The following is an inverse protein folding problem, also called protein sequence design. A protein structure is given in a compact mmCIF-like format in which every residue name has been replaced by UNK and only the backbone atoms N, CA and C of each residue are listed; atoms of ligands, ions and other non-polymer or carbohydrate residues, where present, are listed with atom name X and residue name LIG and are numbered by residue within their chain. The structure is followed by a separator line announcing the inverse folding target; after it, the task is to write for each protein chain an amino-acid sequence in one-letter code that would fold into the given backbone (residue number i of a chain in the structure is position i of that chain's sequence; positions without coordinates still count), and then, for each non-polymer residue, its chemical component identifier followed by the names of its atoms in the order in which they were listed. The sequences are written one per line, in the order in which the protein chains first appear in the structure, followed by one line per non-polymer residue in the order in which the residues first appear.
data_IF_869477066856
#
_entry.id   IF_869477066856
#
_cell.length_a   1.000
_cell.length_b   1.000
_cell.length_c   1.000
_cell.angle_alpha   90.00
_cell.angle_beta   90.00
_cell.angle_gamma   90.00
#
_symmetry.space_group_name_H-M   'P 1'
#
loop_
_entity.id
_entity.type
_entity.pdbx_description
1 polymer ?
#
# COMPACT_ATOMS: atom_id res chain seq x y z
N UNK A 1 13.44 0.25 16.50
CA UNK A 1 12.24 -1.02 16.28
C UNK A 1 12.52 -2.09 17.46
N UNK A 2 13.74 -2.92 17.43
CA UNK A 2 14.14 -4.16 18.13
C UNK A 2 13.54 -3.71 19.80
N UNK A 3 14.34 -2.68 20.20
CA UNK A 3 14.19 -2.29 21.90
C UNK A 3 13.09 -2.33 22.32
N UNK A 4 11.92 -1.69 21.58
CA UNK A 4 10.73 -1.58 21.31
C UNK A 4 9.57 -2.58 21.36
N UNK A 5 9.67 -2.64 20.18
CA UNK A 5 8.71 -3.57 19.15
C UNK A 5 8.88 -5.02 19.48
N UNK A 6 10.20 -5.45 19.06
CA UNK A 6 10.02 -6.73 18.95
C UNK A 6 10.42 -7.16 20.52
N UNK A 7 11.31 -6.22 21.50
CA UNK A 7 11.25 -7.09 22.85
C UNK A 7 9.89 -7.05 23.88
N UNK A 8 8.69 -5.89 23.39
CA UNK A 8 7.66 -5.91 23.97
C UNK A 8 6.48 -6.96 23.42
N UNK A 9 7.05 -7.43 22.16
CA UNK A 9 6.19 -9.03 21.72
C UNK A 9 6.66 -9.73 22.51
N UNK A 10 8.37 -9.96 22.58
CA UNK A 10 8.86 -11.36 22.88
C UNK A 10 8.51 -11.00 24.98
N UNK A 11 8.09 -9.97 25.84
CA UNK A 11 7.72 -10.13 27.00
C UNK A 11 6.48 -10.31 26.78
N UNK A 12 5.95 -10.79 25.71
CA UNK A 12 4.50 -11.34 26.03
C UNK A 12 4.19 -12.51 25.47
N UNK A 13 5.30 -13.30 25.27
CA UNK A 13 5.24 -14.76 24.65
C UNK A 13 5.49 -14.60 22.80
N UNK A 14 5.59 -13.79 22.37
CA UNK A 14 5.37 -13.43 20.60
C UNK A 14 6.79 -13.10 20.26
N UNK A 15 7.77 -14.49 20.03
CA UNK A 15 9.18 -14.59 19.56
C UNK A 15 8.81 -14.12 17.86
N UNK A 16 9.81 -13.18 17.09
CA UNK A 16 10.07 -12.98 16.14
C UNK A 16 11.30 -12.45 15.30
N UNK A 17 11.44 -13.12 14.16
CA UNK A 17 12.99 -12.70 13.41
C UNK A 17 12.44 -11.14 13.06
N UNK A 18 13.68 -10.43 13.11
CA UNK A 18 13.03 -8.62 12.66
C UNK A 18 13.87 -8.36 11.28
N UNK A 19 13.88 -7.11 10.72
CA UNK A 19 14.33 -7.01 9.65
C UNK A 19 13.81 -5.39 9.76
N UNK A 20 14.67 -4.23 9.52
CA UNK A 20 14.23 -2.89 9.68
C UNK A 20 15.50 -2.59 9.16
N UNK A 21 14.71 -0.69 8.80
CA UNK A 21 15.98 0.06 8.42
C UNK A 21 14.81 1.60 8.73
N UNK A 22 15.42 2.54 8.85
CA UNK A 22 14.47 3.53 8.70
C UNK A 22 13.61 4.00 8.16
N UNK A 23 13.31 2.90 7.18
CA UNK A 23 12.12 3.90 6.65
C UNK A 23 10.70 2.25 6.39
N UNK A 24 11.30 0.88 6.45
CA UNK A 24 10.25 -0.03 6.53
C UNK A 24 10.77 -0.71 7.74
N UNK A 25 9.90 -2.18 7.72
CA UNK A 25 10.24 -2.88 8.50
C UNK A 25 9.39 -4.56 8.43
N UNK A 26 10.23 -5.61 8.94
CA UNK A 26 9.32 -6.86 9.10
C UNK A 26 9.56 -7.72 9.96
N UNK A 27 8.44 -8.28 10.11
CA UNK A 27 8.67 -9.49 11.82
C UNK A 27 7.90 -10.55 10.74
N UNK A 28 8.81 -11.72 11.00
CA UNK A 28 8.55 -13.10 10.51
C UNK A 28 8.67 -14.36 11.98
N UNK A 29 8.15 -15.11 11.78
CA UNK A 29 7.83 -16.31 12.23
C UNK A 29 8.99 -17.43 12.12
N UNK A 30 9.21 -16.72 11.01
CA UNK A 30 10.08 -17.88 10.41
C UNK A 30 11.16 -17.19 9.95
N UNK A 31 12.27 -18.13 10.05
CA UNK A 31 13.61 -17.49 9.88
C UNK A 31 14.15 -16.38 8.78
N UNK A 32 14.68 -15.55 8.88
CA UNK A 32 15.16 -14.59 7.65
C UNK A 32 16.49 -15.09 7.00
N UNK A 33 16.63 -15.70 6.18
CA UNK A 33 17.85 -16.18 5.68
C UNK A 33 18.97 -15.61 4.68
N UNK A 34 18.01 -14.25 3.74
CA UNK A 34 19.16 -13.25 3.62
C UNK A 34 18.29 -11.87 3.19
N UNK A 35 19.30 -11.11 3.31
CA UNK A 35 18.35 -9.40 2.80
C UNK A 35 19.06 -8.79 1.65
N UNK A 36 18.44 -8.42 0.75
CA UNK A 36 18.65 -7.49 0.05
C UNK A 36 18.21 -6.08 -0.68
N UNK A 37 18.79 -4.68 -0.59
CA UNK A 37 18.76 -3.90 -0.75
C UNK A 37 18.09 -3.32 -2.10
N UNK A 38 16.71 -3.60 -2.39
CA UNK A 38 16.50 -3.14 -4.12
C UNK A 38 16.14 -1.80 -4.32
N UNK A 39 15.64 -1.48 -3.89
CA UNK A 39 15.68 0.54 -4.06
C UNK A 39 16.17 1.34 -2.69
N UNK A 40 17.47 1.84 -3.14
CA UNK A 40 17.48 2.42 -1.63
C UNK A 40 16.71 3.34 -0.82
N UNK A 41 17.03 3.24 0.28
CA UNK A 41 16.74 4.55 1.34
C UNK A 41 16.96 5.61 0.71
N UNK A 42 16.57 6.94 -0.13
CA UNK A 42 16.99 8.28 -0.64
C UNK A 42 15.55 8.99 0.07
N UNK A 43 16.06 9.64 0.96
CA UNK A 43 15.26 10.90 1.67
C UNK A 43 13.94 10.30 1.48
N UNK A 44 12.93 11.58 1.03
CA UNK A 44 11.62 11.07 0.33
C UNK A 44 11.40 10.26 -0.70
N UNK A 45 12.42 9.66 -1.38
CA UNK A 45 12.08 8.93 -2.51
C UNK A 45 11.44 7.70 -2.07
N UNK A 46 11.03 7.12 -0.80
CA UNK A 46 11.23 5.65 -0.56
C UNK A 46 12.37 4.28 -0.51
N UNK A 47 11.83 3.28 -0.46
CA UNK A 47 13.00 2.05 -0.39
C UNK A 47 11.97 0.75 -1.28
N UNK A 48 12.69 0.11 -1.16
CA UNK A 48 11.94 -1.42 -1.30
C UNK A 48 13.40 -2.70 -0.84
N UNK A 49 13.42 -3.50 -0.07
CA UNK A 49 13.68 -4.19 0.40
C UNK A 49 13.59 -5.92 0.46
N UNK A 50 13.98 -6.64 0.09
CA UNK A 50 14.00 -7.86 -0.47
C UNK A 50 14.14 -8.68 1.26
N UNK A 51 13.72 -9.48 1.47
CA UNK A 51 14.03 -10.71 2.41
C UNK A 51 13.55 -12.31 2.33
N UNK A 52 14.27 -12.98 2.50
CA UNK A 52 13.75 -14.24 1.90
C UNK A 52 13.82 -15.14 3.37
N UNK A 53 13.06 -16.36 3.19
CA UNK A 53 12.75 -17.18 4.23
C UNK A 53 12.31 -18.69 3.49
N UNK A 54 12.42 -19.73 4.36
CA UNK A 54 11.24 -21.25 4.43
C UNK A 54 10.14 -20.71 5.35
N UNK A 55 9.07 -21.34 4.63
CA UNK A 55 7.63 -21.14 4.74
C UNK A 55 7.05 -22.85 5.06
N UNK A 56 6.64 -23.69 6.02
CA UNK A 56 6.91 -24.92 5.75
C UNK A 56 7.44 -25.86 4.50
N UNK A 57 8.78 -25.30 4.11
CA UNK A 57 9.40 -26.00 3.00
C UNK A 57 9.14 -24.88 1.67
N UNK A 58 8.51 -24.21 1.81
CA UNK A 58 8.28 -23.12 0.22
C UNK A 58 9.03 -22.10 0.65
N UNK A 59 10.23 -21.81 -0.50
CA UNK A 59 10.62 -20.47 -0.84
C UNK A 59 9.72 -19.34 -0.91
N UNK A 60 10.21 -18.47 -0.10
CA UNK A 60 9.49 -17.22 0.29
C UNK A 60 10.53 -16.01 -0.07
N UNK A 61 9.98 -15.00 -0.88
CA UNK A 61 10.52 -13.52 -1.09
C UNK A 61 10.00 -12.55 -0.63
N UNK A 62 10.17 -11.87 0.63
CA UNK A 62 9.12 -10.99 1.20
C UNK A 62 9.80 -9.65 0.49
N UNK A 63 9.08 -8.55 0.15
CA UNK A 63 10.00 -7.09 -0.38
C UNK A 63 9.33 -6.57 0.64
N UNK A 64 9.35 -5.61 1.28
CA UNK A 64 8.71 -4.53 1.92
C UNK A 64 8.74 -3.06 0.65
N UNK A 65 7.92 -2.60 1.43
CA UNK A 65 8.17 -1.22 0.32
C UNK A 65 7.43 -0.01 1.02
N UNK A 66 8.01 0.72 0.81
CA UNK A 66 7.60 2.65 1.25
C UNK A 66 7.67 2.94 -0.35
N UNK A 67 7.06 3.48 -1.20
CA UNK A 67 7.53 4.37 -2.27
C UNK A 67 7.33 5.89 -2.13
N UNK A 68 7.79 6.49 -2.59
CA UNK A 68 8.19 7.98 -3.24
C UNK A 68 7.05 8.76 -2.92
N UNK A 69 6.52 10.16 -1.80
CA UNK A 69 5.71 10.21 -1.30
C UNK A 69 5.21 11.52 -1.97
N UNK A 70 6.55 12.19 -2.70
CA UNK A 70 6.38 13.31 -3.48
C UNK A 70 5.62 13.16 -5.04
N UNK A 71 5.31 14.33 -5.58
CA UNK A 71 4.58 14.13 -6.83
C UNK A 71 3.26 13.15 -6.77
N UNK A 72 2.93 13.27 -5.80
CA UNK A 72 1.46 12.99 -5.60
C UNK A 72 0.59 12.67 -6.31
N UNK A 73 0.29 12.73 -7.30
CA UNK A 73 -0.53 13.27 -8.58
C UNK A 73 -2.23 13.00 -8.38
N UNK A 74 -2.30 11.99 -7.52
CA UNK A 74 -3.47 11.92 -6.95
C UNK A 74 -4.58 12.88 -6.41
N UNK A 75 -3.41 13.70 -5.56
CA UNK A 75 -3.81 14.94 -4.73
C UNK A 75 -4.12 16.23 -5.89
N UNK A 76 -3.36 15.89 -6.91
CA UNK A 76 -3.61 17.14 -8.23
C UNK A 76 -5.39 17.15 -8.65
N UNK A 77 -5.45 15.73 -8.87
CA UNK A 77 -6.86 15.46 -9.17
C UNK A 77 -8.08 15.91 -8.33
N UNK A 78 -7.19 16.57 -6.47
CA UNK A 78 -8.05 16.70 -5.87
C UNK A 78 -8.18 18.16 -5.40
N UNK A 79 -7.20 18.81 -6.44
CA UNK A 79 -7.15 20.31 -6.23
C UNK A 79 -5.79 20.82 -5.44
N UNK A 80 -5.10 19.75 -5.00
CA UNK A 80 -3.69 19.90 -4.35
C UNK A 80 -2.28 19.47 -5.05
N UNK A 81 -1.34 20.31 -4.98
CA UNK A 81 -0.05 20.35 -5.75
C UNK A 81 0.94 18.99 -4.30
N UNK A 82 0.92 17.98 -4.87
CA UNK A 82 1.27 16.20 -4.24
C UNK A 82 2.28 16.77 -3.72
N UNK A 83 3.27 17.79 -3.97
CA UNK A 83 4.39 17.71 -2.84
C UNK A 83 4.23 19.14 -2.19
N UNK A 84 3.36 19.99 -2.55
CA UNK A 84 3.83 21.40 -1.64
C UNK A 84 2.59 21.33 -0.73
N UNK A 85 1.46 20.51 -0.70
CA UNK A 85 0.47 20.28 -0.25
C UNK A 85 -0.64 21.78 -0.58
N UNK A 86 -0.50 22.26 -1.71
CA UNK A 86 -0.97 24.02 -1.90
C UNK A 86 -1.97 23.96 -2.89
N UNK A 87 -3.34 24.50 -2.63
CA UNK A 87 -4.77 24.21 -3.86
C UNK A 87 -3.90 25.12 -4.97
N UNK A 88 -4.53 24.16 -6.40
CA UNK A 88 -4.08 24.48 -7.85
C UNK A 88 -5.43 24.11 -8.16
N UNK A 89 -5.57 24.32 -9.80
CA UNK A 89 -6.44 24.67 -10.76
C UNK A 89 -6.76 22.44 -10.77
N UNK A 90 -7.45 22.15 -10.67
CA UNK A 90 -7.83 20.93 -10.96
C UNK A 90 -7.26 20.48 -11.85
N UNK A 91 -6.79 19.54 -12.55
CA UNK A 91 -6.16 18.77 -13.94
C UNK A 91 -7.07 18.24 -14.56
N UNK A 92 -7.40 18.97 -16.05
CA UNK A 92 -8.49 17.65 -17.23
C UNK A 92 -8.52 16.58 -17.50
N UNK A 93 -7.09 16.73 -17.91
CA UNK A 93 -7.00 15.11 -18.94
C UNK A 93 -5.75 14.46 -17.90
N UNK A 94 -6.24 13.18 -18.06
CA UNK A 94 -5.40 12.22 -17.69
C UNK A 94 -3.59 12.13 -17.54
N UNK A 95 -3.64 12.98 -18.72
CA UNK A 95 -2.44 13.13 -19.56
C UNK A 95 -1.66 13.59 -18.48
N UNK A 96 -2.16 15.01 -18.47
CA UNK A 96 -1.82 16.36 -17.56
C UNK A 96 -1.40 15.54 -15.86
N UNK A 97 -1.96 14.83 -15.43
CA UNK A 97 -1.93 14.10 -14.10
C UNK A 97 -1.17 12.91 -14.14
N UNK A 98 -0.83 11.95 -15.39
CA UNK A 98 0.26 10.84 -15.19
C UNK A 98 1.67 11.61 -15.41
N UNK A 99 1.43 12.86 -16.48
CA UNK A 99 3.05 13.63 -16.44
C UNK A 99 3.35 13.96 -15.36
N UNK A 100 2.94 14.23 -14.09
CA UNK A 100 2.90 14.32 -12.24
C UNK A 100 3.21 13.23 -11.91
N UNK A 101 2.72 12.23 -12.01
CA UNK A 101 2.45 10.79 -11.40
C UNK A 101 4.48 10.39 -11.66
N UNK A 102 4.71 10.36 -13.23
CA UNK A 102 6.05 9.73 -13.56
C UNK A 102 7.02 10.88 -12.89
N UNK A 103 6.99 11.58 -12.52
CA UNK A 103 8.53 12.77 -11.96
C UNK A 103 8.45 12.43 -10.74
N UNK A 104 7.36 11.18 -10.09
CA UNK A 104 8.36 10.75 -8.73
C UNK A 104 9.25 9.39 -9.26
N UNK A 105 9.87 9.02 -8.07
CA UNK A 105 10.45 7.57 -8.34
C UNK A 105 9.95 6.13 -8.58
N UNK A 106 8.30 6.59 -7.87
CA UNK A 106 7.74 5.14 -7.86
C UNK A 106 7.59 4.05 -9.10
N UNK A 107 7.48 4.63 -9.72
CA UNK A 107 7.98 3.19 -11.04
C UNK A 107 9.07 2.89 -11.60
N UNK A 108 10.09 3.61 -10.94
CA UNK A 108 11.92 3.18 -11.01
C UNK A 108 12.11 2.61 -9.99
N UNK A 109 11.24 2.87 -8.96
CA UNK A 109 11.53 1.25 -7.92
C UNK A 109 10.92 0.39 -8.28
N UNK A 110 9.46 0.27 -8.51
CA UNK A 110 9.02 -0.92 -9.25
C UNK A 110 9.43 -1.61 -10.41
N UNK A 111 10.01 -1.07 -11.26
CA UNK A 111 11.07 -1.66 -12.72
C UNK A 111 11.64 -2.11 -11.69
N UNK A 112 12.91 -1.57 -10.62
CA UNK A 112 14.00 -2.45 -10.48
C UNK A 112 13.47 -3.67 -9.21
N UNK A 113 11.90 -3.28 -8.74
CA UNK A 113 11.60 -4.91 -7.75
C UNK A 113 10.97 -5.70 -9.06
N UNK A 114 10.50 -5.79 -10.02
CA UNK A 114 10.03 -6.31 -10.95
C UNK A 114 10.95 -6.95 -11.70
N UNK A 115 12.23 -6.64 -11.59
CA UNK A 115 13.44 -7.04 -12.30
C UNK A 115 13.99 -8.13 -11.39
N UNK A 116 14.30 -7.65 -10.14
CA UNK A 116 14.47 -8.66 -8.95
C UNK A 116 13.86 -10.11 -8.54
N UNK A 117 12.58 -9.71 -8.75
CA UNK A 117 11.21 -10.70 -8.34
C UNK A 117 11.33 -11.47 -9.34
N UNK A 118 11.60 -11.30 -10.74
CA UNK A 118 11.38 -12.43 -11.98
C UNK A 118 12.60 -13.40 -11.72
N UNK A 119 13.91 -12.81 -10.85
CA UNK A 119 15.21 -13.69 -10.47
C UNK A 119 14.78 -14.68 -9.81
N UNK A 120 13.87 -13.93 -8.45
CA UNK A 120 13.53 -15.14 -7.22
C UNK A 120 12.32 -15.74 -8.01
N UNK A 121 11.35 -15.56 -9.18
CA UNK A 121 10.64 -17.02 -9.52
C UNK A 121 11.57 -17.77 -10.05
N UNK A 122 12.46 -17.48 -11.01
CA UNK A 122 12.57 -18.68 -11.59
C UNK A 122 13.87 -19.14 -11.20
N UNK A 123 14.07 -18.82 -9.66
CA UNK A 123 14.94 -19.46 -8.77
C UNK A 123 13.55 -20.54 -7.78
N UNK A 124 12.29 -20.39 -8.08
CA UNK A 124 11.29 -21.53 -7.46
C UNK A 124 10.70 -20.38 -6.11
N UNK A 125 10.91 -19.14 -6.25
CA UNK A 125 10.23 -18.65 -4.71
C UNK A 125 8.70 -17.98 -5.18
N UNK A 126 8.02 -18.18 -4.43
CA UNK A 126 6.64 -17.17 -4.09
C UNK A 126 7.18 -15.94 -4.01
N UNK A 127 7.06 -15.31 -4.82
CA UNK A 127 7.26 -13.57 -4.53
C UNK A 127 5.50 -12.78 -3.33
N UNK A 128 6.22 -12.19 -2.76
CA UNK A 128 5.14 -11.03 -2.24
C UNK A 128 5.91 -10.04 -1.78
N UNK A 129 5.13 -8.57 -1.90
CA UNK A 129 5.62 -7.30 -1.97
C UNK A 129 4.46 -6.45 -1.33
N UNK A 130 4.53 -6.24 -0.53
CA UNK A 130 3.75 -5.22 -0.05
C UNK A 130 4.34 -3.80 1.04
N UNK A 131 3.14 -2.82 1.24
CA UNK A 131 3.72 -1.70 2.26
C UNK A 131 2.66 -0.39 1.27
N UNK A 132 3.25 0.62 2.07
CA UNK A 132 2.79 2.39 1.32
C UNK A 132 3.57 2.22 -0.09
N UNK A 133 2.29 2.24 -1.22
CA UNK A 133 3.05 2.86 -2.55
C UNK A 133 2.98 4.39 -3.05
N UNK A 134 2.54 4.84 -2.04
CA UNK A 134 2.06 6.54 -2.40
C UNK A 134 1.68 6.72 -3.62
N UNK A 135 0.62 5.71 -4.11
CA UNK A 135 0.05 5.59 -5.55
C UNK A 135 -1.44 4.93 -5.40
N UNK A 136 -2.74 5.53 -5.75
CA UNK A 136 -3.59 4.40 -6.12
C UNK A 136 -3.24 3.27 -6.97
N UNK A 137 -4.34 2.94 -6.81
CA UNK A 137 -4.33 1.27 -7.85
C UNK A 137 -5.56 1.97 -9.54
N UNK A 138 -4.76 1.04 -10.45
CA UNK A 138 -5.85 1.27 -11.90
C UNK A 138 -6.60 0.56 -11.91
N UNK A 139 -6.83 -0.11 -11.10
CA UNK A 139 -8.30 -1.28 -10.79
C UNK A 139 -9.02 -0.27 -9.61
N UNK A 140 -9.02 0.43 -9.50
CA UNK A 140 -9.84 1.50 -7.77
C UNK A 140 -10.17 2.62 -9.10
N UNK A 141 -9.66 2.95 -9.70
CA UNK A 141 -10.03 4.66 -10.55
C UNK A 141 -10.67 4.29 -11.74
N UNK A 142 -12.42 3.60 -11.94
CA UNK A 142 -12.57 3.04 -12.92
C UNK A 142 -13.80 3.92 -13.30
N UNK A 143 -14.60 4.07 -14.28
CA UNK A 143 -15.38 4.38 -15.23
C UNK A 143 -16.50 4.49 -14.39
N UNK A 144 -16.98 3.47 -13.96
CA UNK A 144 -17.86 3.67 -12.67
C UNK A 144 -17.95 3.85 -11.19
N UNK A 145 -16.74 4.36 -11.10
CA UNK A 145 -16.73 5.66 -9.98
C UNK A 145 -15.80 7.00 -10.47
N UNK A 146 -15.65 7.07 -11.73
CA UNK A 146 -14.84 8.10 -12.07
C UNK A 146 -15.74 9.82 -11.31
N UNK A 147 -16.70 10.02 -10.87
CA UNK A 147 -17.55 10.81 -10.17
C UNK A 147 -17.68 10.77 -8.53
N UNK A 148 -17.06 9.68 -7.91
CA UNK A 148 -17.16 9.47 -6.50
C UNK A 148 -15.68 9.45 -6.05
N UNK A 149 -15.46 10.02 -4.52
CA UNK A 149 -13.88 10.32 -3.92
C UNK A 149 -13.35 11.49 -4.45
N UNK A 150 -13.69 12.18 -5.16
CA UNK A 150 -13.15 13.57 -5.73
C UNK A 150 -12.18 13.08 -6.93
N UNK A 151 -12.66 12.10 -7.52
CA UNK A 151 -11.98 11.69 -8.87
C UNK A 151 -12.21 13.05 -10.20
N UNK A 152 -12.87 13.66 -10.44
CA UNK A 152 -13.27 14.68 -11.19
C UNK A 152 -13.68 14.17 -12.77
N UNK A 153 -14.41 13.11 -12.81
CA UNK A 153 -14.60 12.42 -13.97
C UNK A 153 -13.17 11.44 -14.78
N UNK A 154 -11.93 11.72 -13.71
CA UNK A 154 -11.06 11.07 -14.19
C UNK A 154 -10.95 9.18 -14.26
N UNK A 155 -10.48 8.91 -15.16
CA UNK A 155 -10.20 7.19 -14.90
C UNK A 155 -8.57 7.12 -15.23
N UNK A 156 -7.55 6.72 -14.21
CA UNK A 156 -6.35 6.68 -14.39
C UNK A 156 -5.87 5.60 -14.61
N UNK A 157 -5.08 5.21 -15.55
CA UNK A 157 -4.13 4.21 -15.49
C UNK A 157 -2.89 4.22 -14.88
N UNK A 158 -3.36 4.01 -13.09
CA UNK A 158 -1.96 4.45 -12.43
C UNK A 158 -0.88 3.63 -12.82
N UNK A 159 0.33 4.30 -12.56
CA UNK A 159 1.64 3.55 -13.49
C UNK A 159 2.05 2.76 -12.66
N UNK A 160 2.51 2.23 -11.02
CA UNK A 160 2.96 1.10 -10.33
C UNK A 160 2.26 -0.01 -10.47
N UNK A 161 0.56 0.00 -10.32
CA UNK A 161 -0.37 -1.11 -10.39
C UNK A 161 -0.18 -1.61 -11.90
N UNK A 162 -0.42 -0.93 -12.65
CA UNK A 162 -0.53 -0.98 -14.09
C UNK A 162 0.80 -1.86 -14.45
N UNK A 163 2.03 -1.81 -13.84
CA UNK A 163 3.51 -2.47 -14.20
C UNK A 163 3.35 -3.53 -13.74
N UNK A 164 3.08 -3.51 -12.47
CA UNK A 164 2.91 -4.92 -11.53
C UNK A 164 1.95 -5.48 -12.26
N UNK A 165 0.80 -5.43 -12.33
CA UNK A 165 -0.28 -6.23 -12.96
C UNK A 165 -0.01 -6.73 -14.86
N UNK A 166 1.03 -6.22 -15.82
CA UNK A 166 1.28 -6.81 -16.91
C UNK A 166 2.49 -7.55 -16.56
N UNK A 167 2.72 -7.37 -15.68
CA UNK A 167 4.57 -8.26 -15.03
C UNK A 167 3.51 -9.30 -14.35
N UNK A 168 2.35 -9.88 -14.15
CA UNK A 168 1.84 -10.85 -13.75
C UNK A 168 1.52 -10.90 -12.12
N UNK A 169 1.50 -9.83 -11.39
CA UNK A 169 1.87 -9.99 -10.30
C UNK A 169 -0.01 -9.48 -10.13
N UNK A 170 -0.71 -10.25 -8.95
CA UNK A 170 -1.66 -9.99 -8.64
C UNK A 170 -2.26 -8.95 -7.33
N UNK A 171 -2.67 -8.28 -7.36
CA UNK A 171 -2.99 -7.15 -6.16
C UNK A 171 -4.01 -8.40 -5.16
N UNK A 172 -4.00 -8.64 -4.05
CA UNK A 172 -4.63 -9.91 -3.03
C UNK A 172 -6.15 -9.06 -3.06
N UNK A 173 -6.27 -8.07 -2.53
CA UNK A 173 -7.47 -7.38 -2.74
C UNK A 173 -8.61 -7.35 -3.55
N UNK A 174 -7.88 -6.73 -4.76
CA UNK A 174 -8.88 -6.89 -5.79
C UNK A 174 -9.39 -8.28 -6.61
N UNK A 175 -8.20 -9.28 -6.34
CA UNK A 175 -8.76 -10.73 -5.90
C UNK A 175 -9.66 -11.26 -5.66
N UNK A 176 -10.01 -10.88 -4.58
CA UNK A 176 -10.70 -11.15 -3.33
C UNK A 176 -12.14 -10.58 -3.90
N UNK A 177 -11.96 -9.24 -3.70
CA UNK A 177 -13.25 -8.61 -3.69
C UNK A 177 -12.70 -7.37 -5.30
N UNK A 178 -13.33 -7.60 -6.70
CA UNK A 178 -13.38 -7.29 -7.58
C UNK A 178 -14.06 -6.15 -8.00
N UNK A 179 -14.79 -5.58 -7.07
CA UNK A 179 -15.64 -4.70 -7.64
C UNK A 179 -15.32 -3.26 -6.31
N UNK A 180 -14.55 -2.44 -6.71
CA UNK A 180 -14.46 -1.49 -6.21
C UNK A 180 -15.49 0.04 -5.31
N UNK A 181 -16.59 -0.34 -5.97
CA UNK A 181 -17.87 -0.09 -5.64
C UNK A 181 -18.34 -0.11 -4.22
N UNK A 182 -18.26 -1.80 -4.02
CA UNK A 182 -18.68 -2.24 -2.99
C UNK A 182 -17.95 -2.55 -2.07
N UNK A 183 -16.54 -2.78 -2.92
CA UNK A 183 -15.20 -2.55 -1.54
C UNK A 183 -14.03 -1.76 -2.13
N UNK A 184 -14.12 -0.37 -1.75
CA UNK A 184 -13.19 0.39 -2.45
C UNK A 184 -11.99 -0.31 -1.69
N UNK A 185 -12.17 -0.47 -0.38
CA UNK A 185 -10.65 -1.01 0.39
C UNK A 185 -9.57 0.26 0.93
N UNK A 186 -10.64 1.18 1.39
CA UNK A 186 -9.72 2.42 1.46
C UNK A 186 -8.81 2.50 2.55
N UNK A 187 -7.14 2.32 2.63
CA UNK A 187 -6.13 2.31 3.03
C UNK A 187 -6.10 3.76 3.89
N UNK A 188 -6.24 4.85 3.01
CA UNK A 188 -6.04 6.07 3.49
C UNK A 188 -7.15 6.89 3.36
N UNK A 189 -7.05 8.06 3.90
CA UNK A 189 -6.85 8.23 5.64
C UNK A 189 -7.78 7.61 6.67
N UNK A 190 -6.68 7.15 7.70
CA UNK A 190 -7.38 6.20 8.44
C UNK A 190 -7.99 7.17 10.11
N UNK A 191 -9.00 7.00 10.53
CA UNK A 191 -9.48 7.63 11.69
C UNK A 191 -8.30 7.42 13.05
N UNK A 192 -8.12 8.22 13.51
CA UNK A 192 -7.36 8.32 14.94
C UNK A 192 -7.92 9.23 15.85
N UNK A 193 -8.99 8.94 17.15
CA UNK A 193 -9.43 10.19 17.71
C UNK A 193 -8.20 10.35 18.58
N UNK A 194 -7.54 9.90 18.90
CA UNK A 194 -6.27 11.00 19.63
C UNK A 194 -5.98 12.57 18.53
N UNK A 195 -6.10 12.07 17.34
CA UNK A 195 -5.61 13.18 16.62
C UNK A 195 -6.85 14.36 16.12
N UNK A 196 -6.74 15.93 16.25
CA UNK A 196 -7.37 16.41 14.95
C UNK A 196 -7.83 16.16 13.91
N UNK A 197 -8.89 16.06 13.23
CA UNK A 197 -8.85 15.40 11.80
C UNK A 197 -7.71 16.06 10.81
N UNK A 198 -8.02 17.59 11.13
CA UNK A 198 -7.12 18.22 10.61
C UNK A 198 -5.72 17.89 10.47
N UNK A 199 -5.33 16.95 10.91
CA UNK A 199 -3.81 16.37 11.21
C UNK A 199 -3.58 15.29 10.90
N UNK A 200 -4.74 14.42 9.96
CA UNK A 200 -4.71 13.04 9.69
C UNK A 200 -5.37 13.76 8.11
N UNK A 201 -4.88 14.52 7.30
CA UNK A 201 -5.29 14.72 6.05
C UNK A 201 -4.75 15.73 5.40
N UNK A 202 -3.73 15.69 4.41
CA UNK A 202 -3.55 16.61 3.34
C UNK A 202 -3.95 17.34 2.35
N UNK A 203 -5.13 16.96 2.07
CA UNK A 203 -6.71 17.86 2.02
C UNK A 203 -7.43 17.52 2.21
N UNK A 204 -7.72 19.02 2.88
CA UNK A 204 -8.57 18.87 3.76
C UNK A 204 -9.85 19.40 3.22
N UNK A 205 -9.93 20.26 1.99
CA UNK A 205 -11.17 20.55 1.71
C UNK A 205 -11.87 19.28 0.64
N UNK A 206 -10.98 17.71 0.68
CA UNK A 206 -11.52 17.17 -0.65
C UNK A 206 -11.59 15.92 -0.35
N UNK A 207 -12.62 15.28 -0.59
CA UNK A 207 -12.77 13.81 -0.07
C UNK A 207 -10.72 12.83 -0.90
N UNK A 208 -9.76 12.59 0.08
CA UNK A 208 -8.97 12.04 -0.21
C UNK A 208 -8.64 10.85 0.13
N UNK A 209 -10.19 9.40 0.22
CA UNK A 209 -9.71 8.09 0.34
C UNK A 209 -9.51 7.66 -0.64
N UNK A 210 -8.42 6.80 -0.72
CA UNK A 210 -7.79 5.57 -1.47
C UNK A 210 -6.99 4.49 -0.95
N UNK A 211 -7.11 3.63 -1.72
CA UNK A 211 -6.43 2.46 -1.45
C UNK A 211 -4.70 2.39 -1.89
N UNK A 212 -3.60 2.77 -1.29
CA UNK A 212 -2.26 3.04 -1.30
C UNK A 212 -1.25 2.39 -0.34
N UNK A 213 -2.28 1.40 0.36
CA UNK A 213 -1.15 0.25 1.02
C UNK A 213 -1.27 -0.85 0.39
N UNK A 214 -0.66 -1.54 0.12
CA UNK A 214 -1.36 -2.99 -0.73
C UNK A 214 -0.40 -3.88 -0.64
N UNK A 215 -1.04 -5.03 -0.86
CA UNK A 215 -0.15 -6.81 -1.15
C UNK A 215 -0.06 -7.37 -2.15
N UNK A 216 0.65 -7.63 -2.83
CA UNK A 216 0.67 -7.94 -3.92
C UNK A 216 1.70 -9.42 -4.37
N UNK A 217 0.94 -10.44 -4.88
CA UNK A 217 1.49 -11.75 -4.90
C UNK A 217 2.03 -12.26 -6.54
N UNK A 218 2.95 -13.22 -6.50
CA UNK A 218 3.07 -14.04 -7.63
C UNK A 218 3.92 -14.96 -7.14
N UNK A 219 3.32 -16.16 -7.92
CA UNK A 219 4.31 -17.49 -7.78
C UNK A 219 3.16 -18.81 -8.52
N UNK A 220 3.93 -19.82 -8.91
CA UNK A 220 2.70 -20.80 -9.02
C UNK A 220 2.28 -21.79 -7.60
N UNK A 221 2.98 -21.23 -6.56
CA UNK A 221 2.38 -22.10 -5.31
C UNK A 221 2.10 -21.49 -4.05
N UNK A 222 1.50 -20.01 -4.74
CA UNK A 222 0.73 -19.45 -4.22
C UNK A 222 -0.29 -18.92 -4.20
N UNK A 223 -1.22 -18.80 -3.76
CA UNK A 223 -2.73 -18.09 -4.00
C UNK A 223 -3.45 -17.12 -2.52
N UNK A 224 -4.12 -16.08 -2.69
CA UNK A 224 -4.51 -15.57 -1.90
C UNK A 224 -6.10 -15.84 -1.84
N UNK A 225 -6.72 -16.15 -0.62
CA UNK A 225 -7.90 -16.83 -0.19
C UNK A 225 -8.46 -16.28 1.03
N UNK A 226 -7.82 -14.95 1.63
CA UNK A 226 -8.76 -14.11 2.24
C UNK A 226 -8.05 -12.64 2.20
N UNK A 227 -8.83 -11.38 2.37
CA UNK A 227 -8.23 -10.32 2.37
C UNK A 227 -9.05 -9.23 3.54
N UNK A 228 -8.58 -8.79 4.00
CA UNK A 228 -9.30 -7.93 5.23
C UNK A 228 -8.42 -6.70 5.49
N UNK A 229 -9.22 -5.42 5.97
CA UNK A 229 -8.61 -3.93 5.96
C UNK A 229 -8.33 -4.42 7.77
N UNK A 230 -6.97 -3.98 7.91
CA UNK A 230 -6.60 -4.01 9.67
C UNK A 230 -6.76 -2.78 9.90
N UNK A 231 -7.43 -2.19 10.82
CA UNK A 231 -7.59 -0.83 10.92
C UNK A 231 -9.36 -0.49 11.52
N UNK A 232 -9.42 0.82 12.18
CA UNK A 232 -10.75 1.47 12.35
C UNK A 232 -11.44 1.58 11.29
N UNK A 233 -12.76 1.61 11.12
CA UNK A 233 -14.10 2.24 9.95
C UNK A 233 -13.84 3.02 9.83
N UNK A 234 -13.44 3.81 10.71
CA UNK A 234 -13.63 5.42 10.46
C UNK A 234 -12.02 5.77 9.64
N UNK A 235 -12.41 7.30 9.02
CA UNK A 235 -11.62 8.03 7.74
C UNK A 235 -12.16 9.26 7.99
N UNK A 236 -10.92 9.69 7.09
CA UNK A 236 -11.21 11.34 7.16
C UNK A 236 -11.58 12.06 5.81
N UNK A 237 -12.91 12.55 6.15
CA UNK A 237 -13.40 13.01 4.51
C UNK A 237 -13.74 14.81 4.57
N UNK A 238 -12.57 15.78 3.99
CA UNK A 238 -13.35 16.77 4.02
C UNK A 238 -12.80 17.75 5.91
N UNK A 239 -11.94 17.18 6.13
CA UNK A 239 -11.45 17.63 7.34
C UNK A 239 -12.58 17.24 8.88
N UNK A 240 -13.43 15.98 8.28
CA UNK A 240 -14.44 15.38 9.31
C UNK A 240 -14.36 13.90 9.04
N UNK A 241 -14.94 13.39 10.74
CA UNK A 241 -14.54 11.33 10.54
C UNK A 241 -16.14 11.63 10.23
N UNK A 242 -15.72 10.32 9.15
CA UNK A 242 -16.95 9.69 8.76
C UNK A 242 -16.31 8.31 8.72
N UNK A 243 -17.95 7.65 8.65
CA UNK A 243 -17.33 6.02 9.60
C UNK A 243 -18.10 5.55 7.82
N UNK A 244 -16.93 4.57 7.20
CA UNK A 244 -17.36 3.90 6.35
C UNK A 244 -18.46 2.42 6.11
N UNK A 245 -19.38 3.27 5.28
CA UNK A 245 -20.65 2.21 5.15
C UNK A 245 -20.49 0.99 3.98
N UNK A 246 -19.42 0.90 3.07
CA UNK A 246 -18.79 -0.04 2.13
C UNK A 246 -19.22 -1.72 2.69
N UNK A 247 -19.09 -2.95 1.76
CA UNK A 247 -18.96 -4.02 2.18
C UNK A 247 -17.55 -4.56 2.56
N UNK A 248 -16.64 -3.95 2.94
CA UNK A 248 -15.45 -3.56 3.21
C UNK A 248 -15.54 -4.83 3.99
N UNK A 249 -14.57 -5.81 4.80
CA UNK A 249 -14.47 -6.57 5.62
C UNK A 249 -13.18 -6.01 6.55
N UNK A 250 -13.43 -5.93 8.12
CA UNK A 250 -12.76 -5.03 9.03
C UNK A 250 -12.04 -5.70 10.14
N UNK A 251 -10.59 -6.46 10.42
CA UNK A 251 -10.27 -6.43 11.66
C UNK A 251 -10.15 -5.28 12.25
N UNK A 252 -10.96 -4.96 13.29
CA UNK A 252 -10.82 -4.12 14.16
C UNK A 252 -9.81 -3.99 15.12
N UNK A 253 -9.11 -2.79 15.39
CA UNK A 253 -7.88 -2.51 16.81
C UNK A 253 -8.35 -2.76 18.24
N UNK A 254 -7.71 -3.53 18.79
CA UNK A 254 -8.84 -3.45 20.43
C UNK A 254 -8.24 -2.63 21.20
N UNK A 255 -7.14 -1.61 20.80
CA UNK A 255 -7.23 -0.06 21.16
C UNK A 255 -7.13 0.72 20.11
N UNK A 256 -6.71 1.69 20.59
CA UNK A 256 -6.49 3.35 19.74
C UNK A 256 -5.57 2.97 18.91
N UNK A 257 -6.10 3.23 17.69
CA UNK A 257 -5.30 2.94 16.56
C UNK A 257 -3.87 4.33 15.99
N UNK A 258 -2.87 3.74 16.09
CA UNK A 258 -1.64 5.16 15.99
C UNK A 258 -1.10 5.27 14.78
N UNK A 259 -1.74 5.24 13.93
CA UNK A 259 -1.57 6.04 12.69
C UNK A 259 -2.56 6.03 11.57
N UNK A 260 -2.09 7.43 10.65
CA UNK A 260 -2.91 7.20 9.60
C UNK A 260 -3.85 7.01 8.76
N UNK A 261 -3.07 5.73 8.43
CA UNK A 261 -3.33 4.61 7.35
C UNK A 261 -4.18 3.50 8.07
N UNK A 262 -5.01 2.64 7.19
CA UNK A 262 -5.26 1.08 7.93
C UNK A 262 -4.17 0.22 6.95
N UNK A 263 -4.37 -0.92 7.41
CA UNK A 263 -2.72 -2.26 7.26
C UNK A 263 -3.87 -3.24 6.01
N UNK A 264 -3.47 -3.98 5.57
CA UNK A 264 -4.02 -5.02 4.74
C UNK A 264 -3.63 -6.51 5.59
N UNK A 265 -4.35 -7.42 5.71
CA UNK A 265 -4.06 -9.01 6.43
C UNK A 265 -4.54 -9.53 5.20
N UNK A 266 -3.70 -10.31 4.63
CA UNK A 266 -4.03 -11.67 3.95
C UNK A 266 -3.70 -12.93 4.02
N UNK A 267 -4.50 -13.64 4.04
CA UNK A 267 -4.22 -15.03 4.11
C UNK A 267 -3.92 -15.77 3.15
N UNK A 268 -3.00 -16.35 2.38
CA UNK A 268 -2.56 -17.59 1.44
C UNK A 268 -2.69 -18.68 1.83
N UNK A 269 -2.62 -19.41 1.06
CA UNK A 269 -2.35 -20.83 0.45
C UNK A 269 -1.35 -21.44 -0.18
N UNK A 270 -0.35 -22.13 0.21
CA UNK A 270 0.54 -22.77 -0.36
C UNK A 270 0.41 -24.49 -0.79
N UNK A 271 0.65 -24.29 -2.03
CA UNK A 271 0.12 -25.56 -3.08
C UNK A 271 1.19 -26.91 -3.01
#
# INVERSE_FOLDING_TARGET
FNDRIVASLKEKGLDYYSFYTYDTGLLSKHPITDSLTVFPENGDHGSIYKLTSSVDGYKVAVYTAHLDYLDCAYYNVRGYDGSSWKEIPIPTTVEEVLKVNVASQRDDAIKMFIAEAKKDIANGYSVIVGGDFNEPSHLDWIEENKNLYDHNGLVIPWTVTTLLEKDGFIDTYRHIYPNPLTHPGFTYPADNPLKEPGKLTWAPKADERDRIDFIFYQGKDIEAKKAVIFGPKGSIVRNQRVQETSKDKFLLPLDVWPTDHKGLLVTFKMK
#
